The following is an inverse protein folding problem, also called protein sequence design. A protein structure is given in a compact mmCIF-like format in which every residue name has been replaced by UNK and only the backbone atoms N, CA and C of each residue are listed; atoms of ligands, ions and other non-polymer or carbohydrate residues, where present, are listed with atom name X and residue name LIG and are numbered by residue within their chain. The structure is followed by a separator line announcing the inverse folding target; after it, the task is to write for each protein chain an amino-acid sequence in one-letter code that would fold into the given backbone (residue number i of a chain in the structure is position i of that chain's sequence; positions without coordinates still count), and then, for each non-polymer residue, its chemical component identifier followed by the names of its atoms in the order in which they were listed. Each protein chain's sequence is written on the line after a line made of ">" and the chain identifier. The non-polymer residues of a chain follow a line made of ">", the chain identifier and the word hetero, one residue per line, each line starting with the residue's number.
data_IF_771656566496
#
_entry.id   IF_771656566496
#
_cell.length_a   1.000
_cell.length_b   1.000
_cell.length_c   1.000
_cell.angle_alpha   90.00
_cell.angle_beta   90.00
_cell.angle_gamma   90.00
#
_symmetry.space_group_name_H-M   'P 1'
#
loop_
_entity.id
_entity.type
_entity.pdbx_description
1 polymer ?
#
# COMPACT_ATOMS: atom_id res chain seq x y z
N UNK A 1 -4.40 16.08 3.64
CA UNK A 1 -4.87 14.74 3.13
C UNK A 1 -5.92 14.92 1.36
N UNK A 2 -5.28 13.94 0.66
CA UNK A 2 -6.07 13.97 -0.62
C UNK A 2 -6.61 12.38 -0.94
N UNK A 3 -7.49 12.68 -1.64
CA UNK A 3 -8.40 11.27 -1.67
C UNK A 3 -9.30 11.92 -3.40
N UNK A 4 -8.62 10.63 -4.59
CA UNK A 4 -8.75 11.35 -5.72
C UNK A 4 -9.34 9.67 -6.01
N UNK A 5 -10.72 9.78 -6.76
CA UNK A 5 -11.12 8.64 -7.52
C UNK A 5 -11.90 8.95 -8.44
N UNK A 6 -11.02 9.33 -9.83
CA UNK A 6 -11.42 9.17 -10.44
C UNK A 6 -12.90 8.55 -11.26
N UNK A 7 -12.79 7.47 -11.01
CA UNK A 7 -13.85 6.69 -11.27
C UNK A 7 -14.40 6.03 -9.41
N UNK A 8 -15.70 5.20 -9.84
CA UNK A 8 -16.28 4.82 -8.99
C UNK A 8 -15.37 3.70 -7.89
N UNK A 9 -14.69 4.23 -6.79
CA UNK A 9 -13.86 3.06 -6.02
C UNK A 9 -14.53 2.23 -5.26
N UNK A 10 -14.32 0.93 -5.20
CA UNK A 10 -14.45 -0.34 -4.35
C UNK A 10 -14.78 0.07 -2.95
N UNK A 11 -13.50 0.57 -2.64
CA UNK A 11 -13.03 1.05 -1.20
C UNK A 11 -12.35 2.01 -0.71
N UNK A 12 -13.04 3.39 -0.64
CA UNK A 12 -14.33 2.81 -0.05
C UNK A 12 -15.07 3.33 -1.69
N UNK A 13 -16.60 3.06 -1.37
CA UNK A 13 -17.43 3.35 -2.44
C UNK A 13 -18.32 4.59 -2.93
N UNK A 14 -16.79 5.64 -3.21
CA UNK A 14 -16.62 6.62 -3.11
C UNK A 14 -16.55 7.38 -5.10
N UNK A 15 -16.91 8.25 -5.23
CA UNK A 15 -16.18 8.92 -6.23
C UNK A 15 -16.23 10.16 -6.49
N UNK A 16 -14.85 11.37 -6.81
CA UNK A 16 -14.83 12.78 -6.93
C UNK A 16 -13.35 12.73 -6.21
N UNK A 17 -12.80 14.40 -6.37
CA UNK A 17 -11.94 14.69 -5.26
C UNK A 17 -12.38 15.19 -4.32
N UNK A 18 -11.38 14.82 -3.13
CA UNK A 18 -11.47 15.48 -1.56
C UNK A 18 -10.43 15.90 -1.14
N UNK A 19 -10.18 16.83 -0.62
CA UNK A 19 -9.52 17.57 0.11
C UNK A 19 -9.13 18.13 1.30
N UNK A 20 -8.53 17.70 2.40
CA UNK A 20 -8.45 17.80 3.74
C UNK A 20 -7.76 18.44 4.16
N UNK A 21 -7.01 19.95 4.68
CA UNK A 21 -6.41 20.63 5.03
C UNK A 21 -5.74 20.20 6.84
N UNK A 22 -4.66 20.62 7.28
CA UNK A 22 -4.24 20.18 8.58
C UNK A 22 -5.19 20.04 9.56
N UNK A 23 -6.22 21.73 9.30
CA UNK A 23 -6.97 21.59 10.59
C UNK A 23 -8.24 20.55 10.47
N UNK A 24 -8.11 19.92 9.30
CA UNK A 24 -9.78 19.07 9.31
C UNK A 24 -10.34 20.00 7.78
N UNK A 25 -10.78 21.22 7.44
CA UNK A 25 -11.18 21.65 7.01
C UNK A 25 -10.87 20.91 5.74
N UNK A 26 -12.28 20.67 4.31
CA UNK A 26 -12.35 20.77 2.88
C UNK A 26 -11.80 21.74 2.38
N UNK A 27 -11.03 21.45 1.33
CA UNK A 27 -10.26 22.54 0.88
C UNK A 27 -10.39 22.67 -1.04
N UNK A 28 -10.18 23.41 -1.94
CA UNK A 28 -10.49 23.04 -2.71
C UNK A 28 -8.72 22.58 -3.63
N UNK A 29 -8.27 23.15 -3.09
CA UNK A 29 -7.11 23.02 -3.66
C UNK A 29 -5.84 22.77 -2.42
N UNK A 30 -4.52 22.69 -2.68
CA UNK A 30 -4.01 22.60 -2.04
C UNK A 30 -2.88 23.85 -2.01
N UNK A 31 -1.82 24.48 -1.19
CA UNK A 31 -1.10 25.25 -1.44
C UNK A 31 0.09 25.52 -2.57
N UNK A 32 0.58 24.52 -2.87
CA UNK A 32 1.41 23.64 -3.89
C UNK A 32 1.27 22.60 -4.67
N UNK A 33 1.50 22.39 -5.81
CA UNK A 33 1.31 21.22 -7.02
C UNK A 33 1.91 20.26 -5.78
N UNK A 34 3.47 20.14 -5.14
CA UNK A 34 3.86 19.34 -4.32
C UNK A 34 3.33 18.90 -3.79
N UNK A 35 3.04 19.57 -2.77
CA UNK A 35 1.69 19.25 -1.90
C UNK A 35 0.45 18.40 -2.42
N UNK A 36 -0.17 18.64 -3.71
CA UNK A 36 -0.88 17.82 -4.27
C UNK A 36 -0.38 16.34 -4.75
N UNK A 37 0.96 16.16 -5.23
CA UNK A 37 1.44 15.55 -5.92
C UNK A 37 1.78 14.02 -4.74
N UNK A 38 2.03 14.64 -3.47
CA UNK A 38 2.41 13.53 -2.18
C UNK A 38 1.41 13.56 -1.31
N UNK A 39 0.11 14.29 -1.62
CA UNK A 39 -1.44 14.27 -0.88
C UNK A 39 -2.00 12.58 -1.39
N UNK A 40 -1.15 12.88 -2.94
CA UNK A 40 -2.18 11.64 -3.68
C UNK A 40 -1.63 10.35 -3.52
N UNK A 41 -0.34 10.34 -3.28
CA UNK A 41 0.16 9.17 -2.75
C UNK A 41 0.27 8.97 -2.05
N UNK A 42 0.34 9.81 -1.03
CA UNK A 42 0.33 9.19 0.39
C UNK A 42 -1.38 8.57 0.71
N UNK A 43 -2.00 9.47 0.21
CA UNK A 43 -3.75 9.27 0.39
C UNK A 43 -4.27 7.58 -0.07
N UNK A 44 -3.41 6.90 -1.16
CA UNK A 44 -3.58 5.83 -1.82
C UNK A 44 -2.86 4.57 -0.50
N UNK A 45 -1.74 5.03 -0.63
CA UNK A 45 -1.33 4.00 0.94
C UNK A 45 -1.69 3.71 1.68
N UNK A 46 -2.13 5.61 2.41
CA UNK A 46 -2.75 5.26 3.83
C UNK A 46 -4.31 4.07 3.88
N UNK A 47 -5.26 4.54 2.56
CA UNK A 47 -6.28 3.90 2.46
C UNK A 47 -6.10 2.41 2.04
N UNK A 48 -5.43 2.19 1.29
CA UNK A 48 -4.98 0.35 1.45
C UNK A 48 -4.06 0.03 3.05
N UNK A 49 -3.29 0.98 3.49
CA UNK A 49 -2.91 0.66 5.17
C UNK A 49 -4.62 0.13 6.15
N UNK A 50 -5.14 0.99 6.21
CA UNK A 50 -6.33 1.14 6.87
C UNK A 50 -7.17 -0.15 6.16
N UNK A 51 -7.92 -0.14 5.17
CA UNK A 51 -8.43 -1.68 4.87
C UNK A 51 -7.65 -2.61 5.36
N UNK A 52 -6.13 -3.13 4.85
CA UNK A 52 -5.54 -3.95 5.53
C UNK A 52 -5.81 -4.69 7.01
N UNK A 53 -5.75 -3.03 7.45
CA UNK A 53 -5.32 -3.66 9.61
C UNK A 53 -7.21 -3.74 9.29
N UNK A 54 -8.34 -3.43 8.56
CA UNK A 54 -9.84 -3.52 8.67
C UNK A 54 -9.83 -5.21 8.77
N UNK A 55 -9.50 -5.61 7.44
CA UNK A 55 -9.42 -7.24 7.19
C UNK A 55 -8.50 -8.08 7.93
N UNK A 56 -7.87 -7.56 9.10
CA UNK A 56 -7.32 -8.31 10.05
C UNK A 56 -5.53 -8.63 9.67
N UNK A 57 -4.97 -7.78 8.80
CA UNK A 57 -3.52 -7.64 8.65
C UNK A 57 -2.82 -6.90 9.62
N UNK A 58 -2.12 -7.33 10.50
CA UNK A 58 -1.78 -6.96 11.73
C UNK A 58 -0.14 -6.69 11.32
N UNK A 59 0.44 -5.58 11.35
CA UNK A 59 1.99 -4.75 11.14
C UNK A 59 2.96 -5.40 12.22
N UNK A 60 4.06 -6.66 12.13
CA UNK A 60 4.99 -6.76 12.77
C UNK A 60 6.32 -7.10 12.59
N UNK A 61 7.27 -7.41 13.09
CA UNK A 61 8.93 -7.19 12.94
C UNK A 61 9.11 -7.97 11.80
N UNK A 62 8.36 -9.29 11.00
CA UNK A 62 8.66 -9.88 10.22
C UNK A 62 7.74 -9.19 9.17
N UNK A 63 7.02 -7.94 9.11
CA UNK A 63 6.23 -7.44 8.04
C UNK A 63 7.24 -7.08 6.90
N UNK A 64 7.03 -7.87 5.85
CA UNK A 64 7.86 -6.96 4.30
C UNK A 64 6.59 -6.80 3.54
N UNK A 65 7.17 -5.58 2.32
CA UNK A 65 6.06 -5.10 1.61
C UNK A 65 7.15 -5.91 0.36
N UNK A 66 6.64 -6.70 -0.46
CA UNK A 66 6.86 -6.93 -2.17
C UNK A 66 6.56 -5.91 -3.35
N UNK A 67 6.91 -5.20 -3.31
CA UNK A 67 6.27 -3.84 -4.57
C UNK A 67 7.07 -4.64 -5.95
N UNK A 68 6.01 -4.80 -7.10
CA UNK A 68 5.88 -5.21 -8.44
C UNK A 68 4.71 -3.90 -9.30
N UNK A 69 5.08 -4.83 -10.49
CA UNK A 69 5.20 -3.64 -11.44
C UNK A 69 5.55 -2.23 -11.84
N UNK A 70 4.89 -1.76 -12.66
CA UNK A 70 5.36 -0.09 -13.56
C UNK A 70 6.02 0.24 -12.34
N UNK A 71 4.82 0.84 -11.20
CA UNK A 71 5.40 2.30 -10.26
C UNK A 71 6.71 1.60 -9.40
N UNK A 72 6.46 0.70 -9.24
CA UNK A 72 8.15 -0.23 -8.21
C UNK A 72 9.14 0.71 -8.43
N UNK A 73 9.29 1.01 -10.44
CA UNK A 73 10.76 1.43 -10.29
C UNK A 73 10.92 3.31 -9.88
N UNK A 74 9.60 3.26 -9.24
CA UNK A 74 10.17 4.80 -8.58
C UNK A 74 10.13 4.95 -6.99
N UNK A 75 11.54 4.84 -6.85
CA UNK A 75 12.16 5.00 -5.52
C UNK A 75 11.36 5.89 -4.52
N UNK A 76 10.84 6.81 -5.29
CA UNK A 76 10.28 8.06 -4.03
C UNK A 76 8.75 7.62 -3.38
N UNK A 77 8.46 6.61 -4.33
CA UNK A 77 6.72 6.52 -4.50
C UNK A 77 7.14 5.05 -3.07
N UNK A 78 7.94 4.12 -3.49
CA UNK A 78 8.07 2.95 -2.55
C UNK A 78 8.98 3.23 -1.08
N UNK A 79 9.46 4.64 -0.80
CA UNK A 79 9.48 5.44 0.08
C UNK A 79 8.45 5.70 1.30
N UNK A 80 7.45 6.39 0.36
CA UNK A 80 5.89 6.63 1.46
C UNK A 80 5.17 5.69 1.15
N UNK A 81 5.44 4.45 0.48
CA UNK A 81 4.96 3.10 0.53
C UNK A 81 5.38 2.38 1.90
N UNK A 82 6.85 2.71 2.04
CA UNK A 82 7.60 2.00 3.18
C UNK A 82 7.33 3.03 4.87
N UNK A 83 7.33 3.93 4.88
CA UNK A 83 6.85 4.73 5.93
C UNK A 83 5.45 4.71 6.63
N UNK A 84 4.28 4.59 5.12
CA UNK A 84 3.01 4.57 5.39
C UNK A 84 2.76 2.93 6.18
N UNK A 85 3.31 2.16 5.76
CA UNK A 85 3.07 0.90 6.37
C UNK A 85 4.54 0.18 7.30
N UNK A 86 4.83 1.34 7.61
CA UNK A 86 5.99 1.13 8.81
C UNK A 86 6.55 -0.12 8.43
N UNK A 87 7.05 -0.43 7.23
CA UNK A 87 7.53 -1.76 6.77
C UNK A 87 9.03 -1.15 5.67
N UNK A 88 9.41 -2.45 5.44
CA UNK A 88 10.65 -2.41 4.47
C UNK A 88 10.27 -2.88 3.24
N UNK A 89 10.58 -2.18 2.25
CA UNK A 89 9.97 -3.03 0.86
C UNK A 89 11.09 -3.12 0.07
N UNK A 90 10.74 -4.11 -0.53
CA UNK A 90 11.43 -5.72 -1.44
C UNK A 90 11.03 -5.01 -3.01
N UNK A 91 12.07 -5.33 -3.81
CA UNK A 91 11.73 -5.54 -5.14
C UNK A 91 12.15 -6.96 -5.28
N UNK A 92 11.17 -7.71 -6.42
CA UNK A 92 11.14 -8.93 -7.23
C UNK A 92 11.49 -8.59 -8.63
N UNK A 93 12.44 -9.24 -9.11
CA UNK A 93 12.59 -8.65 -10.19
C UNK A 93 12.32 -9.62 -11.35
N UNK A 94 11.77 -10.44 -10.81
CA UNK A 94 10.58 -11.29 -12.02
C UNK A 94 9.57 -10.91 -12.62
N UNK A 95 9.19 -10.30 -13.71
CA UNK A 95 7.91 -9.59 -13.80
C UNK A 95 6.89 -10.30 -14.61
N UNK A 96 7.31 -12.36 -14.38
CA UNK A 96 6.38 -12.88 -14.52
C UNK A 96 5.42 -13.58 -13.82
N UNK A 97 5.11 -12.94 -11.94
CA UNK A 97 4.23 -13.40 -11.48
C UNK A 97 3.12 -14.68 -11.40
N UNK A 98 2.53 -14.39 -12.24
CA UNK A 98 1.74 -15.80 -11.97
C UNK A 98 1.91 -16.82 -12.61
N UNK A 99 2.76 -16.95 -13.90
CA UNK A 99 3.34 -17.99 -14.69
C UNK A 99 3.94 -18.63 -13.70
N UNK A 100 5.00 -18.11 -13.04
CA UNK A 100 5.79 -18.77 -11.88
C UNK A 100 4.99 -19.59 -10.60
N UNK A 101 4.25 -18.25 -10.35
CA UNK A 101 3.28 -19.19 -9.63
C UNK A 101 2.75 -20.13 -9.64
N UNK A 102 2.03 -20.32 -11.20
CA UNK A 102 1.16 -21.15 -11.51
C UNK A 102 2.24 -23.03 -11.79
N UNK A 103 3.63 -22.27 -12.17
CA UNK A 103 4.71 -23.77 -12.14
C UNK A 103 4.90 -23.90 -10.94
N UNK A 104 4.88 -23.25 -9.77
CA UNK A 104 5.42 -23.79 -8.39
C UNK A 104 3.91 -24.17 -7.87
N UNK A 105 2.84 -23.79 -8.41
CA UNK A 105 1.47 -24.89 -7.27
C UNK A 105 2.12 -26.08 -8.57
N UNK A 106 2.28 -26.26 -9.52
CA UNK A 106 2.47 -27.58 -10.66
C UNK A 106 3.23 -28.56 -9.54
N UNK A 107 4.43 -28.00 -9.38
CA UNK A 107 5.73 -27.96 -8.36
C UNK A 107 5.55 -29.05 -7.13
N UNK A 108 4.64 -28.34 -6.59
CA UNK A 108 4.39 -28.46 -5.50
C UNK A 108 3.34 -29.75 -5.14
N UNK A 109 2.44 -29.83 -6.55
CA UNK A 109 1.20 -30.72 -6.58
C UNK A 109 2.29 -31.99 -7.00
N UNK A 110 3.18 -32.29 -7.47
CA UNK A 110 3.91 -33.36 -8.24
C UNK A 110 4.79 -33.87 -7.14
N UNK A 111 5.40 -33.07 -5.96
CA UNK A 111 6.08 -33.41 -5.11
C UNK A 111 5.72 -33.63 -3.76
N UNK A 112 4.10 -33.57 -3.51
CA UNK A 112 3.15 -33.65 -2.43
C UNK A 112 4.01 -33.61 -1.21
N UNK A 113 4.18 -34.73 -0.48
CA UNK A 113 4.03 -34.31 0.98
C UNK A 113 5.81 -34.47 1.36
N UNK A 114 6.55 -34.69 -0.32
CA UNK A 114 8.24 -34.58 0.04
C UNK A 114 8.87 -33.43 -0.45
N UNK A 115 8.38 -32.22 -0.14
CA UNK A 115 8.74 -31.24 -0.45
C UNK A 115 7.53 -29.94 0.39
N UNK A 116 7.81 -28.95 1.35
CA UNK A 116 7.19 -28.25 1.86
C UNK A 116 7.47 -26.67 0.78
N UNK A 117 6.32 -25.68 0.62
CA UNK A 117 5.73 -24.63 -0.05
C UNK A 117 7.01 -23.84 -0.29
N UNK A 118 8.19 -23.68 0.80
CA UNK A 118 9.20 -22.41 1.07
C UNK A 118 9.95 -23.37 -0.45
N UNK A 119 10.45 -24.68 0.10
CA UNK A 119 11.40 -25.43 -0.59
C UNK A 119 10.88 -25.43 -2.26
N UNK A 120 9.62 -25.46 -2.47
CA UNK A 120 9.52 -25.97 -3.83
C UNK A 120 9.12 -24.20 -4.24
N UNK A 121 9.49 -23.04 -3.55
CA UNK A 121 9.14 -21.67 -4.32
C UNK A 121 10.82 -20.95 -4.03
N UNK A 122 11.86 -21.70 -3.81
CA UNK A 122 13.40 -21.56 -3.46
C UNK A 122 13.94 -21.11 -4.66
N UNK A 123 13.23 -21.62 -5.63
CA UNK A 123 14.23 -21.08 -7.51
C UNK A 123 14.23 -19.76 -7.57
N UNK A 124 13.55 -18.71 -7.12
CA UNK A 124 14.31 -17.46 -7.58
C UNK A 124 15.20 -16.60 -6.29
N UNK A 125 16.06 -15.95 -6.32
CA UNK A 125 16.76 -14.78 -5.96
C UNK A 125 15.96 -14.24 -4.47
N UNK A 126 16.68 -14.10 -3.82
CA UNK A 126 16.04 -13.33 -2.55
C UNK A 126 15.61 -11.68 -3.41
N UNK A 127 14.43 -11.12 -2.71
CA UNK A 127 14.21 -10.19 -3.43
C UNK A 127 15.00 -8.67 -2.38
N UNK A 128 15.40 -8.27 -3.03
CA UNK A 128 16.39 -6.77 -2.88
C UNK A 128 15.44 -6.10 -2.41
N UNK A 129 16.28 -5.35 -0.93
CA UNK A 129 15.53 -4.27 -0.44
C UNK A 129 15.54 -2.98 -1.13
N UNK A 130 14.95 -2.31 -1.35
CA UNK A 130 15.27 -0.75 -1.37
C UNK A 130 15.24 0.26 -0.12
N UNK A 131 13.86 0.49 0.15
CA UNK A 131 13.73 1.15 1.18
C UNK A 131 13.44 0.77 2.99
N UNK A 132 13.50 1.12 3.71
CA UNK A 132 13.31 1.23 4.77
C UNK A 132 12.86 2.29 5.12
N UNK A 133 11.80 2.65 6.58
CA UNK A 133 10.76 3.12 7.17
C UNK A 133 11.93 4.09 7.97
N UNK A 134 11.33 5.60 7.41
CA UNK A 134 12.29 6.41 8.28
C UNK A 134 11.25 6.11 10.14
N UNK A 135 12.58 6.41 11.23
CA UNK A 135 11.93 5.98 12.73
C UNK A 135 10.90 6.89 13.09
N UNK A 136 10.56 8.01 12.47
CA UNK A 136 9.51 8.61 12.87
C UNK A 136 7.67 8.63 12.17
N UNK A 137 8.15 7.71 10.94
CA UNK A 137 6.81 7.50 10.13
C UNK A 137 5.97 6.52 10.92
N UNK A 138 6.07 6.12 12.06
CA UNK A 138 5.02 4.94 12.74
C UNK A 138 4.39 6.31 13.51
N UNK A 139 4.97 7.39 14.20
CA UNK A 139 4.37 8.65 14.28
C UNK A 139 3.87 9.76 14.04
N UNK A 140 4.16 9.45 12.54
CA UNK A 140 3.52 10.56 11.83
C UNK A 140 2.34 9.56 10.47
N UNK A 141 2.26 8.71 10.45
CA UNK A 141 1.07 7.57 9.88
C UNK A 141 0.43 7.07 10.32
N UNK A 142 0.69 7.01 11.48
CA UNK A 142 -0.20 6.21 12.61
C UNK A 142 -1.42 6.84 13.02
N UNK A 143 -1.87 8.35 13.33
CA UNK A 143 -2.55 9.37 13.50
C UNK A 143 -3.23 9.53 12.26
N UNK A 144 -2.14 9.67 10.97
CA UNK A 144 -3.33 10.02 9.72
C UNK A 144 -4.11 8.68 9.16
N UNK A 145 -3.61 7.16 9.67
CA UNK A 145 -4.56 6.67 9.24
C UNK A 145 -5.95 6.71 9.99
N UNK A 146 -5.87 6.95 10.88
CA UNK A 146 -7.25 7.29 12.27
C UNK A 146 -7.99 8.39 11.65
N UNK A 147 -7.16 9.18 11.07
CA UNK A 147 -7.66 10.37 10.27
C UNK A 147 -9.02 10.46 8.85
N UNK A 148 -7.55 9.12 8.38
CA UNK A 148 -8.21 8.67 6.94
C UNK A 148 -9.44 7.89 7.11
N UNK A 149 -9.87 7.26 8.45
CA UNK A 149 -11.19 6.81 8.47
C UNK A 149 -12.03 7.57 9.14
N UNK A 150 -12.29 8.49 9.67
CA UNK A 150 -12.91 9.89 9.94
C UNK A 150 -12.95 10.36 8.95
N UNK A 151 -12.64 10.94 8.11
CA UNK A 151 -12.58 11.38 6.78
C UNK A 151 -13.59 10.49 5.86
N UNK A 152 -13.23 9.02 5.47
CA UNK A 152 -13.93 8.47 5.38
C UNK A 152 -15.54 8.32 5.50
N UNK A 153 -15.48 8.25 7.03
CA UNK A 153 -17.24 7.43 7.34
C UNK A 153 -17.66 8.92 6.80
N UNK A 154 -17.29 10.11 7.00
CA UNK A 154 -17.95 11.40 6.80
C UNK A 154 -18.52 11.23 5.38
N UNK A 155 -17.65 11.10 4.82
CA UNK A 155 -17.98 10.89 2.92
C UNK A 155 -19.17 9.91 2.77
N UNK A 156 -19.30 8.94 3.41
CA UNK A 156 -20.00 8.10 2.88
C UNK A 156 -21.49 8.39 3.73
N UNK A 157 -21.44 8.92 5.29
CA UNK A 157 -22.48 9.00 5.40
C UNK A 157 -23.52 10.00 4.47
N UNK A 158 -22.39 10.99 3.95
CA UNK A 158 -23.10 12.25 3.00
C UNK A 158 -22.78 12.27 1.54
N UNK A 159 -22.90 10.91 1.18
CA UNK A 159 -22.93 10.39 0.04
C UNK A 159 -24.68 10.89 -0.87
N UNK A 160 -24.58 11.49 -1.45
CA UNK A 160 -25.82 12.04 -2.29
C UNK A 160 -26.35 11.16 -3.38
#
# INVERSE_FOLDING_TARGET
>A
MGLYYDVQEILPFLSGDYRFNKAGDRVTKFTSLEVEVRALIEGQFIAKRAYAEDIGFTLGKETKILATGGASANKAILQVLSDVFNAPVYLQDETRSAMLGAAYQAKHGLLGEESNYREVTSSLPPPRLICEPYADAAEIYGPMIARYRTIEAFLLQNKS
#
